data_IF_444640519538
#
_entry.id   IF_444640519538
#
_cell.length_a   1.000
_cell.length_b   1.000
_cell.length_c   1.000
_cell.angle_alpha   90.00
_cell.angle_beta   90.00
_cell.angle_gamma   90.00
#
_symmetry.space_group_name_H-M   'P 1'
#
loop_
_entity.id
_entity.type
_entity.pdbx_description
1 polymer ?
#
# COMPACT_ATOMS: atom_id res chain seq x y z
N UNK A 1 -30.82 42.13 12.72
CA UNK A 1 -30.89 40.72 13.58
C UNK A 1 -28.57 40.59 12.89
N UNK A 2 -28.13 40.34 14.18
CA UNK A 2 -26.79 39.91 14.11
C UNK A 2 -26.37 38.73 13.74
N UNK A 3 -25.30 38.74 12.88
CA UNK A 3 -24.73 37.07 12.38
C UNK A 3 -23.34 37.62 12.16
N UNK A 4 -22.89 37.72 13.61
CA UNK A 4 -21.36 37.26 13.42
C UNK A 4 -20.92 35.86 12.83
N UNK A 5 -20.21 35.77 11.60
CA UNK A 5 -19.58 34.35 11.40
C UNK A 5 -18.12 34.20 11.81
N UNK A 6 -17.87 33.57 12.89
CA UNK A 6 -16.64 33.08 13.45
C UNK A 6 -15.70 31.95 12.58
N UNK A 7 -15.41 32.41 11.67
CA UNK A 7 -14.80 30.82 11.56
C UNK A 7 -13.47 29.69 12.42
N UNK A 8 -14.23 28.76 11.93
CA UNK A 8 -13.69 27.53 13.05
C UNK A 8 -12.47 26.85 12.27
N UNK A 9 -10.89 27.31 12.24
CA UNK A 9 -9.96 26.03 12.25
C UNK A 9 -9.64 25.88 13.17
N UNK A 10 -9.79 24.12 12.61
CA UNK A 10 -9.58 23.62 14.06
C UNK A 10 -7.87 22.65 13.75
N UNK A 11 -6.96 23.34 14.57
CA UNK A 11 -6.11 22.78 14.40
C UNK A 11 -6.28 21.21 15.45
N UNK A 12 -5.98 20.28 14.83
CA UNK A 12 -5.34 19.11 15.78
C UNK A 12 -4.32 18.61 15.44
N UNK A 13 -3.19 18.76 17.09
CA UNK A 13 -2.30 17.97 16.42
C UNK A 13 -0.82 18.36 17.35
N UNK A 14 -1.06 19.32 18.09
CA UNK A 14 0.46 18.97 19.06
C UNK A 14 -0.17 18.78 20.76
N UNK A 15 0.56 17.18 20.77
CA UNK A 15 0.46 17.07 22.40
C UNK A 15 1.93 17.23 22.65
N UNK A 16 2.11 17.76 23.68
CA UNK A 16 3.48 17.53 24.31
C UNK A 16 4.25 18.42 24.83
N UNK A 17 3.99 19.95 25.49
CA UNK A 17 4.42 21.01 26.13
C UNK A 17 4.01 21.20 26.89
N UNK A 18 4.18 20.42 28.12
CA UNK A 18 4.26 20.54 30.04
C UNK A 18 4.83 21.68 30.31
N UNK A 19 4.33 23.15 29.90
CA UNK A 19 4.79 24.17 30.09
C UNK A 19 4.52 24.73 31.99
N UNK A 20 5.53 24.64 32.98
CA UNK A 20 5.73 25.08 34.27
C UNK A 20 5.61 26.36 34.51
N UNK A 21 4.45 26.37 34.87
CA UNK A 21 4.04 27.85 35.26
C UNK A 21 4.92 27.77 36.93
N UNK A 22 5.43 28.91 37.02
CA UNK A 22 6.01 29.16 38.30
C UNK A 22 4.48 30.53 38.42
N UNK A 23 3.81 30.18 39.70
CA UNK A 23 3.03 30.78 39.94
C UNK A 23 3.90 31.46 41.23
N UNK A 24 4.15 32.66 41.42
CA UNK A 24 4.46 33.31 42.39
C UNK A 24 3.17 33.74 43.12
N UNK A 25 2.79 32.83 44.28
CA UNK A 25 1.66 32.90 45.02
C UNK A 25 2.33 34.28 46.11
N UNK A 26 2.25 35.57 45.41
CA UNK A 26 2.10 36.32 47.16
C UNK A 26 0.87 37.07 47.41
N UNK A 27 0.81 36.56 48.66
CA UNK A 27 -0.74 36.69 50.03
C UNK A 27 -0.51 37.79 50.00
N UNK A 28 -1.69 38.93 50.11
CA UNK A 28 -1.48 40.03 50.38
C UNK A 28 -2.35 39.96 51.74
N UNK A 29 -2.24 40.85 52.47
CA UNK A 29 -3.18 41.77 53.40
C UNK A 29 -2.87 41.48 55.02
N UNK A 30 -2.95 42.24 56.10
CA UNK A 30 -3.21 43.84 55.86
C UNK A 30 -2.36 44.17 57.12
N UNK A 31 -2.42 45.78 56.70
CA UNK A 31 -1.70 47.02 57.76
C UNK A 31 -2.84 46.54 59.05
N UNK A 32 -2.00 46.86 60.31
CA UNK A 32 -2.35 47.24 61.71
C UNK A 32 -1.08 47.68 62.32
N UNK A 33 -1.31 48.56 62.92
CA UNK A 33 -0.37 49.57 63.84
C UNK A 33 0.48 49.37 64.45
N UNK A 34 1.56 50.09 64.76
CA UNK A 34 2.89 50.28 65.30
C UNK A 34 2.34 49.70 66.66
N UNK A 35 3.90 48.45 67.42
CA UNK A 35 3.67 48.38 68.67
C UNK A 35 5.30 47.77 68.76
N UNK A 36 6.57 48.78 69.08
CA UNK A 36 7.88 48.50 69.31
C UNK A 36 8.40 47.89 70.57
N UNK A 37 8.09 46.70 70.02
CA UNK A 37 8.82 45.22 71.04
C UNK A 37 10.22 45.25 70.87
N UNK A 38 11.27 46.04 71.22
CA UNK A 38 12.60 45.27 71.05
C UNK A 38 12.85 43.88 71.04
N UNK A 39 12.56 42.96 70.47
CA UNK A 39 12.83 41.74 69.51
C UNK A 39 13.78 42.02 68.54
N UNK A 40 14.98 40.95 69.98
CA UNK A 40 16.22 41.33 69.35
C UNK A 40 16.51 40.34 68.16
N UNK A 41 16.67 41.42 66.58
CA UNK A 41 16.61 40.13 65.30
C UNK A 41 17.59 40.12 65.48
N UNK A 42 17.60 37.86 66.22
CA UNK A 42 18.61 37.20 65.45
C UNK A 42 18.76 37.24 64.24
N UNK A 43 18.72 37.64 63.60
CA UNK A 43 19.43 37.68 61.83
C UNK A 43 19.42 35.97 61.97
N UNK A 44 18.39 35.39 61.60
CA UNK A 44 19.28 34.07 61.15
C UNK A 44 19.99 33.83 60.14
N UNK A 45 20.94 33.35 59.79
CA UNK A 45 21.91 33.61 58.61
C UNK A 45 21.50 32.66 57.95
N UNK A 46 20.83 33.61 56.21
CA UNK A 46 20.52 33.02 55.46
C UNK A 46 21.24 31.83 54.85
N UNK A 47 21.45 30.68 54.90
CA UNK A 47 22.33 29.96 54.30
C UNK A 47 21.81 29.36 52.72
N UNK A 48 22.84 29.94 51.50
CA UNK A 48 22.17 29.44 50.14
C UNK A 48 23.69 28.72 50.13
N UNK A 49 22.73 27.68 49.87
CA UNK A 49 23.71 25.98 49.19
C UNK A 49 23.60 25.98 48.00
N UNK A 50 24.72 26.48 47.26
CA UNK A 50 25.23 26.80 45.69
C UNK A 50 25.68 25.36 45.35
N UNK A 51 25.10 24.89 44.66
CA UNK A 51 25.14 23.30 43.74
C UNK A 51 25.99 23.49 43.00
N UNK A 52 27.78 23.48 43.41
CA UNK A 52 28.40 23.61 42.64
C UNK A 52 28.30 22.41 41.10
N UNK A 53 28.46 22.67 40.01
CA UNK A 53 28.18 21.72 38.53
C UNK A 53 29.30 20.86 39.03
N UNK A 54 29.44 19.69 39.03
CA UNK A 54 30.93 18.57 39.31
C UNK A 54 31.66 19.14 37.89
N UNK A 55 32.76 18.95 37.77
CA UNK A 55 33.66 19.78 36.78
C UNK A 55 33.96 18.08 36.24
N UNK A 56 33.30 18.01 35.12
CA UNK A 56 33.28 17.18 33.92
C UNK A 56 34.13 17.29 33.15
N UNK A 57 35.04 16.14 32.65
CA UNK A 57 36.43 16.53 32.06
C UNK A 57 36.06 16.65 30.41
N UNK A 58 36.44 17.90 29.74
CA UNK A 58 36.66 18.34 28.59
C UNK A 58 36.51 17.39 27.32
N UNK A 59 37.45 16.63 27.64
CA UNK A 59 37.41 15.21 26.36
C UNK A 59 36.61 14.56 26.35
N UNK A 60 35.26 13.86 27.79
CA UNK A 60 34.67 13.43 27.59
C UNK A 60 33.41 13.81 27.19
N UNK A 61 33.23 15.21 27.54
CA UNK A 61 32.35 16.15 26.67
C UNK A 61 32.39 15.91 25.32
N UNK A 62 33.47 16.70 25.21
CA UNK A 62 33.62 16.38 23.39
C UNK A 62 33.78 14.77 22.89
N UNK A 63 33.83 13.99 23.29
CA UNK A 63 33.49 12.51 22.94
C UNK A 63 32.07 11.98 23.17
N UNK A 64 30.99 12.52 23.65
CA UNK A 64 29.52 12.68 23.54
C UNK A 64 29.36 13.53 22.39
N UNK A 65 29.80 14.65 22.21
CA UNK A 65 29.78 15.61 20.92
C UNK A 65 29.85 15.08 19.85
N UNK A 66 30.71 14.29 19.45
CA UNK A 66 31.54 13.62 18.62
C UNK A 66 30.05 12.53 18.28
N UNK A 67 29.90 11.46 19.29
CA UNK A 67 29.16 10.63 19.27
C UNK A 67 27.45 11.26 18.95
N UNK A 68 27.13 12.06 19.40
CA UNK A 68 25.88 12.89 18.87
C UNK A 68 26.08 13.42 17.31
N UNK A 69 27.55 14.10 16.93
CA UNK A 69 27.38 14.21 15.39
C UNK A 69 27.10 13.01 14.58
N UNK A 70 27.76 12.20 15.21
CA UNK A 70 27.64 10.50 14.68
C UNK A 70 25.91 10.35 14.14
N UNK A 71 26.03 10.08 15.44
CA UNK A 71 24.26 9.58 15.45
C UNK A 71 23.11 10.72 14.64
N UNK A 72 23.55 11.72 14.23
CA UNK A 72 22.69 12.47 13.45
C UNK A 72 23.16 12.20 11.93
N UNK A 73 24.74 12.31 11.59
CA UNK A 73 24.89 11.10 10.58
C UNK A 73 24.31 10.36 9.96
N UNK A 74 24.11 9.50 11.09
CA UNK A 74 23.74 8.48 10.45
C UNK A 74 22.22 8.05 10.44
N UNK A 75 21.62 8.93 11.11
CA UNK A 75 19.82 9.43 11.21
C UNK A 75 19.63 9.95 9.49
N UNK A 76 20.59 11.03 9.22
CA UNK A 76 20.36 11.89 7.67
C UNK A 76 20.29 10.94 6.85
N UNK A 77 21.58 9.99 6.66
CA UNK A 77 21.79 8.87 6.08
C UNK A 77 20.43 7.79 5.80
N UNK A 78 20.06 7.52 6.61
CA UNK A 78 18.60 6.17 6.65
C UNK A 78 17.53 7.14 6.14
N UNK A 79 17.38 8.40 7.05
CA UNK A 79 16.07 9.32 6.09
C UNK A 79 16.23 9.76 4.63
N UNK A 80 17.61 9.49 3.99
CA UNK A 80 17.55 9.73 2.81
C UNK A 80 16.94 8.96 1.93
N UNK A 81 17.76 7.38 2.64
CA UNK A 81 17.51 5.94 2.47
C UNK A 81 16.08 5.85 2.25
N UNK A 82 15.23 6.45 3.36
CA UNK A 82 13.62 6.46 3.46
C UNK A 82 12.78 7.12 2.83
N UNK A 83 13.88 8.20 1.88
CA UNK A 83 12.97 9.13 1.16
C UNK A 83 13.02 8.68 -0.33
N UNK A 84 14.02 8.06 -0.65
CA UNK A 84 14.26 7.10 -1.74
C UNK A 84 13.62 6.14 -1.92
N UNK A 85 13.14 5.41 -1.00
CA UNK A 85 12.06 4.04 -0.77
C UNK A 85 10.78 4.77 -1.10
N UNK A 86 10.21 5.97 -0.78
CA UNK A 86 8.89 6.38 -0.77
C UNK A 86 8.88 6.79 -2.28
N UNK A 87 9.48 7.44 -3.03
CA UNK A 87 9.26 7.66 -4.32
C UNK A 87 9.59 6.06 -5.06
N UNK A 88 10.25 5.20 -4.69
CA UNK A 88 10.62 3.95 -5.84
C UNK A 88 8.96 3.13 -5.34
N UNK A 89 8.26 3.62 -4.47
CA UNK A 89 7.31 2.82 -4.31
C UNK A 89 5.76 3.21 -4.93
N UNK A 90 5.82 4.92 -4.68
CA UNK A 90 4.96 5.31 -6.11
C UNK A 90 5.03 4.72 -7.50
N UNK A 91 6.42 4.82 -7.65
CA UNK A 91 6.78 4.05 -8.93
C UNK A 91 6.38 2.86 -9.43
N UNK A 92 6.82 1.84 -8.02
CA UNK A 92 6.42 0.21 -8.22
C UNK A 92 4.81 0.27 -8.04
N UNK A 93 3.99 1.08 -7.50
CA UNK A 93 2.69 0.60 -7.72
C UNK A 93 2.20 1.40 -8.95
N UNK A 94 3.06 2.41 -9.83
CA UNK A 94 1.79 2.70 -10.98
C UNK A 94 2.70 1.64 -12.37
N UNK A 95 3.31 0.83 -11.96
CA UNK A 95 3.67 -0.41 -12.76
C UNK A 95 3.12 -1.34 -12.21
N UNK A 96 2.45 -1.59 -11.16
CA UNK A 96 1.57 -2.33 -10.82
C UNK A 96 -0.15 -2.19 -11.61
N UNK A 97 -0.32 -0.89 -11.17
CA UNK A 97 -1.68 -0.81 -11.82
C UNK A 97 -1.50 -0.59 -13.31
N UNK A 98 -0.75 -0.33 -13.90
CA UNK A 98 0.07 -0.77 -15.32
C UNK A 98 -0.77 -2.16 -15.82
N UNK A 99 0.22 -2.84 -14.92
CA UNK A 99 0.04 -4.31 -14.91
C UNK A 99 -1.29 -5.26 -14.82
N UNK A 100 -2.27 -4.48 -13.56
CA UNK A 100 -3.26 -4.59 -13.59
C UNK A 100 -4.42 -4.57 -14.92
N UNK A 101 -4.28 -2.85 -15.55
CA UNK A 101 -4.91 -2.67 -16.57
C UNK A 101 -4.73 -3.77 -17.42
N UNK A 102 -3.62 -3.83 -17.75
CA UNK A 102 -2.84 -4.75 -19.14
C UNK A 102 -3.17 -6.13 -18.93
N UNK A 103 -3.59 -6.60 -17.79
CA UNK A 103 -4.26 -7.90 -17.39
C UNK A 103 -5.48 -7.89 -18.06
N UNK A 104 -6.56 -6.91 -17.06
CA UNK A 104 -7.98 -7.01 -17.42
C UNK A 104 -7.94 -6.67 -18.72
N UNK A 105 -7.50 -6.07 -19.88
CA UNK A 105 -7.18 -5.52 -21.43
C UNK A 105 -7.46 -7.29 -21.54
N UNK A 106 -6.26 -7.85 -20.93
CA UNK A 106 -6.07 -9.20 -22.00
C UNK A 106 -7.53 -10.60 -21.22
N UNK A 107 -7.59 -9.91 -20.61
CA UNK A 107 -9.08 -10.78 -20.04
C UNK A 107 -10.48 -10.69 -21.08
N UNK A 108 -10.32 -9.49 -20.94
CA UNK A 108 -11.42 -9.12 -22.12
C UNK A 108 -11.36 -9.70 -23.45
N UNK A 109 -9.77 -9.54 -24.24
CA UNK A 109 -9.64 -10.49 -24.99
C UNK A 109 -10.10 -12.17 -24.98
N UNK A 110 -9.89 -12.77 -24.46
CA UNK A 110 -9.70 -13.86 -23.69
C UNK A 110 -11.64 -14.62 -23.55
N UNK A 111 -11.82 -13.38 -23.25
CA UNK A 111 -13.35 -13.57 -22.86
C UNK A 111 -14.37 -13.29 -24.57
N UNK A 112 -13.43 -12.45 -25.09
CA UNK A 112 -14.36 -12.08 -26.11
C UNK A 112 -14.20 -13.35 -27.29
N UNK A 113 -13.10 -13.72 -27.20
CA UNK A 113 -12.77 -15.35 -27.90
C UNK A 113 -13.53 -16.44 -27.64
N UNK A 114 -13.96 -16.63 -26.03
CA UNK A 114 -14.62 -17.66 -25.49
C UNK A 114 -16.15 -17.25 -26.28
N UNK A 115 -16.52 -16.70 -26.33
CA UNK A 115 -17.98 -16.32 -26.87
C UNK A 115 -17.69 -16.15 -28.44
N UNK A 116 -17.23 -15.67 -29.10
CA UNK A 116 -17.42 -15.83 -30.37
C UNK A 116 -17.06 -17.39 -30.90
N UNK A 117 -16.19 -18.05 -29.93
CA UNK A 117 -16.12 -19.46 -30.12
C UNK A 117 -17.54 -20.39 -30.19
N UNK A 118 -18.45 -20.17 -29.39
CA UNK A 118 -19.77 -20.25 -28.93
C UNK A 118 -20.54 -20.25 -30.00
N UNK A 119 -20.53 -18.66 -30.80
CA UNK A 119 -21.05 -17.94 -31.78
C UNK A 119 -21.10 -19.12 -33.08
N UNK A 120 -19.21 -19.69 -33.33
CA UNK A 120 -19.16 -20.47 -34.05
C UNK A 120 -19.72 -22.03 -34.56
N UNK A 121 -19.92 -22.43 -32.92
CA UNK A 121 -20.35 -23.49 -32.51
C UNK A 121 -21.80 -23.68 -32.48
N UNK A 122 -22.29 -22.68 -32.32
CA UNK A 122 -23.92 -22.61 -32.99
C UNK A 122 -24.32 -22.34 -34.36
N UNK A 123 -23.23 -21.50 -34.69
CA UNK A 123 -23.95 -21.79 -36.65
C UNK A 123 -23.48 -22.76 -37.06
N UNK A 124 -22.19 -23.39 -36.75
CA UNK A 124 -21.95 -25.06 -37.52
C UNK A 124 -22.92 -25.78 -37.22
N UNK A 125 -23.60 -25.99 -36.05
CA UNK A 125 -24.42 -26.78 -35.12
C UNK A 125 -25.68 -26.58 -36.49
N UNK A 126 -26.01 -25.28 -36.67
CA UNK A 126 -27.45 -25.09 -37.50
C UNK A 126 -27.15 -25.86 -38.90
N UNK A 127 -25.70 -25.50 -39.63
CA UNK A 127 -25.55 -25.90 -40.74
C UNK A 127 -25.53 -27.56 -40.88
N UNK A 128 -24.86 -28.16 -39.98
CA UNK A 128 -25.05 -29.56 -39.55
C UNK A 128 -26.37 -29.85 -39.63
N UNK A 129 -27.55 -29.42 -38.79
CA UNK A 129 -28.85 -29.77 -38.79
C UNK A 129 -29.20 -29.66 -40.34
N UNK A 130 -28.54 -28.72 -41.23
CA UNK A 130 -29.50 -28.48 -42.20
C UNK A 130 -29.00 -29.92 -43.70
N UNK A 131 -28.04 -29.86 -43.20
CA UNK A 131 -27.16 -31.51 -44.07
C UNK A 131 -27.69 -32.77 -43.71
N UNK A 132 -27.79 -32.52 -42.53
CA UNK A 132 -29.24 -33.71 -41.95
C UNK A 132 -30.82 -33.82 -42.86
N UNK A 133 -31.60 -32.27 -42.83
CA UNK A 133 -32.74 -32.24 -43.44
C UNK A 133 -32.49 -32.20 -44.95
N UNK A 134 -31.66 -31.85 -45.29
CA UNK A 134 -31.30 -32.26 -47.00
C UNK A 134 -31.04 -33.71 -47.14
N UNK A 135 -30.43 -34.57 -46.61
CA UNK A 135 -30.13 -36.11 -46.52
C UNK A 135 -31.99 -36.68 -46.54
N UNK A 136 -32.55 -36.38 -44.94
CA UNK A 136 -33.54 -36.97 -45.12
C UNK A 136 -34.95 -36.72 -46.76
N UNK A 137 -34.69 -35.59 -46.94
CA UNK A 137 -35.14 -35.42 -47.94
C UNK A 137 -35.17 -35.98 -49.11
N UNK A 138 -33.80 -35.88 -49.51
CA UNK A 138 -33.74 -36.50 -50.43
C UNK A 138 -33.96 -38.34 -50.88
N UNK A 139 -33.72 -39.07 -49.37
CA UNK A 139 -34.19 -40.39 -49.28
C UNK A 139 -35.62 -40.62 -49.09
N UNK A 140 -36.37 -39.21 -48.62
CA UNK A 140 -37.68 -39.54 -48.56
C UNK A 140 -38.35 -39.68 -50.47
N UNK A 141 -37.66 -38.70 -51.19
CA UNK A 141 -37.88 -38.66 -52.38
C UNK A 141 -37.55 -39.60 -53.34
N UNK A 142 -36.50 -40.38 -52.69
CA UNK A 142 -36.05 -41.80 -53.86
C UNK A 142 -37.52 -42.68 -53.29
N UNK A 143 -37.39 -42.94 -52.03
CA UNK A 143 -38.86 -43.41 -51.68
C UNK A 143 -40.17 -43.18 -52.21
N UNK A 144 -40.75 -41.90 -52.45
CA UNK A 144 -41.93 -41.95 -53.22
C UNK A 144 -41.91 -41.82 -54.67
N UNK A 145 -41.24 -41.70 -55.18
CA UNK A 145 -40.90 -41.29 -56.45
C UNK A 145 -39.61 -42.22 -57.64
N UNK A 146 -38.97 -43.06 -56.82
CA UNK A 146 -38.01 -43.70 -57.32
C UNK A 146 -38.79 -45.73 -57.50
N UNK A 147 -38.55 -46.02 -58.78
CA UNK A 147 -38.91 -47.85 -58.50
C UNK A 147 -37.90 -48.68 -57.79
N UNK A 148 -38.06 -48.95 -56.35
CA UNK A 148 -36.96 -50.00 -55.82
C UNK A 148 -36.91 -50.93 -55.15
N UNK A 149 -36.67 -51.99 -55.50
CA UNK A 149 -36.99 -53.09 -54.33
C UNK A 149 -36.88 -53.37 -52.92
N UNK A 150 -38.14 -54.01 -51.92
CA UNK A 150 -38.57 -53.74 -51.21
C UNK A 150 -37.47 -54.05 -50.00
N UNK A 151 -36.27 -54.15 -50.01
CA UNK A 151 -35.55 -54.53 -49.19
C UNK A 151 -34.78 -53.22 -49.04
N UNK A 152 -34.58 -52.50 -50.13
CA UNK A 152 -33.52 -51.28 -49.62
C UNK A 152 -34.24 -49.93 -49.74
N UNK A 153 -35.93 -50.08 -49.69
CA UNK A 153 -36.80 -48.98 -49.08
C UNK A 153 -36.79 -49.17 -47.72
N UNK A 154 -36.93 -50.24 -47.14
CA UNK A 154 -36.78 -50.78 -45.82
C UNK A 154 -35.32 -50.68 -45.19
N UNK A 155 -34.61 -50.32 -45.71
CA UNK A 155 -33.29 -49.75 -45.17
C UNK A 155 -32.92 -48.14 -45.35
N UNK A 156 -33.70 -47.70 -45.96
CA UNK A 156 -33.61 -46.12 -46.43
C UNK A 156 -35.06 -45.45 -45.48
N UNK A 157 -35.49 -46.27 -44.67
CA UNK A 157 -36.74 -46.26 -43.45
C UNK A 157 -36.17 -45.92 -42.41
N UNK A 158 -34.79 -47.52 -42.06
CA UNK A 158 -34.33 -46.85 -41.48
C UNK A 158 -33.09 -46.28 -40.60
N UNK A 159 -33.16 -45.75 -41.93
CA UNK A 159 -31.49 -44.60 -42.12
C UNK A 159 -32.28 -43.19 -41.83
N UNK A 160 -33.47 -43.21 -42.24
CA UNK A 160 -34.39 -41.60 -42.22
C UNK A 160 -34.84 -41.52 -40.46
N UNK A 161 -35.00 -42.56 -40.06
CA UNK A 161 -35.29 -42.65 -38.67
C UNK A 161 -34.19 -42.28 -37.48
N UNK A 162 -32.92 -42.97 -37.81
CA UNK A 162 -31.73 -42.68 -37.43
C UNK A 162 -31.34 -41.02 -37.44
N UNK A 163 -31.36 -40.86 -38.97
CA UNK A 163 -31.30 -39.81 -38.90
C UNK A 163 -31.84 -38.62 -38.04
N UNK A 164 -32.79 -38.77 -37.77
CA UNK A 164 -34.17 -37.74 -37.37
C UNK A 164 -34.08 -38.20 -35.81
N UNK A 165 -33.85 -38.80 -35.15
CA UNK A 165 -32.78 -38.21 -33.84
C UNK A 165 -31.91 -38.20 -33.73
N UNK A 166 -30.96 -38.58 -34.98
CA UNK A 166 -29.47 -37.86 -34.93
C UNK A 166 -29.73 -36.28 -34.79
N UNK A 167 -30.84 -35.85 -35.58
CA UNK A 167 -31.25 -34.24 -35.75
C UNK A 167 -31.82 -33.71 -34.37
N UNK A 168 -32.64 -34.64 -33.72
CA UNK A 168 -33.33 -34.34 -32.72
C UNK A 168 -32.59 -34.06 -31.29
N UNK A 169 -31.19 -34.96 -31.11
CA UNK A 169 -30.00 -34.70 -30.40
C UNK A 169 -29.97 -33.66 -30.81
N UNK A 170 -29.33 -32.95 -32.01
CA UNK A 170 -28.18 -31.69 -32.02
C UNK A 170 -29.57 -30.54 -31.93
N UNK A 171 -30.58 -30.58 -32.08
CA UNK A 171 -31.31 -29.81 -31.64
C UNK A 171 -31.67 -29.33 -30.27
N UNK A 172 -31.96 -30.39 -29.75
CA UNK A 172 -32.36 -30.95 -28.12
C UNK A 172 -30.86 -29.94 -27.49
N UNK A 173 -29.55 -30.17 -27.91
CA UNK A 173 -28.19 -29.44 -27.72
C UNK A 173 -28.20 -28.01 -27.92
N UNK A 174 -28.59 -27.52 -28.67
CA UNK A 174 -28.37 -26.42 -29.32
C UNK A 174 -29.66 -25.32 -28.57
N UNK A 175 -30.74 -25.26 -27.82
CA UNK A 175 -31.37 -25.07 -27.56
C UNK A 175 -32.92 -24.22 -28.58
N UNK A 176 -33.85 -23.87 -27.66
CA UNK A 176 -35.09 -23.40 -29.04
C UNK A 176 -34.38 -22.43 -29.66
N UNK A 177 -34.10 -22.44 -30.94
CA UNK A 177 -33.72 -21.63 -32.00
C UNK A 177 -34.34 -21.65 -33.24
N UNK A 178 -35.00 -20.15 -33.31
CA UNK A 178 -36.00 -20.35 -34.33
C UNK A 178 -36.48 -21.26 -35.07
N UNK A 179 -37.60 -21.64 -35.31
CA UNK A 179 -38.10 -22.72 -36.29
C UNK A 179 -38.50 -21.98 -37.20
N UNK A 180 -37.50 -21.32 -38.15
CA UNK A 180 -38.29 -20.34 -39.63
C UNK A 180 -38.19 -21.64 -40.58
N UNK A 181 -39.16 -21.56 -41.64
CA UNK A 181 -38.82 -22.53 -42.53
C UNK A 181 -38.01 -21.75 -43.64
N UNK A 182 -36.73 -22.89 -43.60
CA UNK A 182 -35.55 -22.66 -44.78
C UNK A 182 -36.28 -22.68 -46.33
N UNK A 183 -35.04 -21.57 -46.93
CA UNK A 183 -34.74 -21.51 -48.33
C UNK A 183 -33.49 -21.80 -48.68
N UNK A 184 -32.39 -22.00 -49.63
CA UNK A 184 -31.66 -22.03 -50.00
C UNK A 184 -31.06 -21.31 -49.90
N UNK A 185 -31.52 -20.09 -50.15
CA UNK A 185 -30.72 -18.58 -49.91
C UNK A 185 -30.47 -18.63 -48.33
N UNK A 186 -30.97 -19.05 -47.26
CA UNK A 186 -30.38 -18.88 -45.94
C UNK A 186 -28.86 -19.40 -45.54
N UNK A 187 -28.76 -21.15 -46.27
CA UNK A 187 -27.72 -21.64 -46.05
C UNK A 187 -26.86 -20.67 -46.44
N UNK A 188 -26.34 -20.28 -47.84
CA UNK A 188 -25.66 -19.29 -48.06
C UNK A 188 -25.21 -18.55 -47.32
N UNK A 189 -26.13 -17.84 -46.37
CA UNK A 189 -26.06 -16.75 -46.14
C UNK A 189 -25.42 -17.03 -44.73
N UNK A 190 -25.65 -18.25 -44.11
CA UNK A 190 -24.71 -19.24 -43.04
C UNK A 190 -24.05 -19.01 -43.18
N UNK A 191 -23.35 -20.11 -44.28
CA UNK A 191 -21.98 -20.24 -44.46
C UNK A 191 -20.99 -19.00 -44.55
N UNK A 192 -21.68 -18.19 -45.63
CA UNK A 192 -21.10 -16.80 -45.28
C UNK A 192 -20.33 -15.82 -44.08
N UNK A 193 -21.85 -15.83 -42.96
CA UNK A 193 -21.56 -15.93 -41.25
C UNK A 193 -20.48 -16.28 -41.30
N UNK A 194 -20.65 -17.53 -41.31
CA UNK A 194 -19.32 -18.37 -40.79
C UNK A 194 -17.96 -18.25 -41.12
N UNK A 195 -17.61 -18.34 -42.32
CA UNK A 195 -16.28 -17.40 -42.83
C UNK A 195 -16.00 -15.93 -42.36
N UNK A 196 -17.33 -15.65 -42.35
CA UNK A 196 -16.99 -13.86 -41.33
C UNK A 196 -16.82 -14.65 -40.08
N UNK A 197 -17.43 -14.99 -39.29
CA UNK A 197 -16.80 -15.46 -38.07
C UNK A 197 -15.96 -15.70 -37.46
N UNK A 198 -14.80 -16.90 -38.42
CA UNK A 198 -13.76 -17.18 -38.75
C UNK A 198 -13.05 -16.21 -38.76
N UNK A 199 -12.71 -15.32 -39.43
CA UNK A 199 -11.32 -14.23 -39.63
C UNK A 199 -11.66 -13.44 -38.70
N UNK A 200 -12.92 -12.92 -37.85
CA UNK A 200 -13.45 -11.89 -36.99
C UNK A 200 -12.53 -13.08 -35.59
N UNK A 201 -12.49 -14.27 -35.34
CA UNK A 201 -11.49 -15.55 -34.56
C UNK A 201 -10.62 -14.89 -34.78
N UNK A 202 -9.94 -15.58 -35.48
CA UNK A 202 -8.47 -15.06 -36.00
C UNK A 202 -8.03 -14.13 -35.96
N UNK A 203 -8.53 -12.58 -35.98
CA UNK A 203 -7.99 -11.16 -35.75
C UNK A 203 -7.90 -11.17 -34.25
N UNK A 204 -9.01 -11.44 -33.47
CA UNK A 204 -9.10 -11.87 -31.84
C UNK A 204 -8.21 -12.11 -31.70
N UNK A 205 -7.35 -13.61 -31.92
CA UNK A 205 -6.52 -14.41 -31.62
C UNK A 205 -5.19 -13.78 -31.66
N UNK A 206 -4.92 -12.80 -32.58
CA UNK A 206 -4.18 -11.79 -32.64
C UNK A 206 -3.53 -10.73 -32.03
N UNK A 207 -4.96 -10.51 -31.62
CA UNK A 207 -5.15 -9.33 -30.48
C UNK A 207 -4.69 -9.70 -29.07
N UNK A 208 -4.99 -10.74 -28.89
CA UNK A 208 -4.82 -11.97 -27.68
C UNK A 208 -3.38 -11.98 -27.16
N UNK A 209 -2.87 -12.46 -28.50
CA UNK A 209 -1.32 -12.47 -28.47
C UNK A 209 -0.40 -11.38 -28.16
N UNK A 210 -1.02 -10.10 -29.18
CA UNK A 210 -0.13 -8.99 -28.67
C UNK A 210 -0.81 -8.77 -27.19
N UNK A 211 -1.46 -8.74 -26.17
CA UNK A 211 -2.57 -8.34 -24.96
C UNK A 211 -1.41 -8.69 -24.44
N UNK A 212 -1.09 -10.16 -24.27
CA UNK A 212 -0.27 -11.19 -23.54
C UNK A 212 0.97 -10.85 -23.59
N UNK A 213 1.61 -10.49 -25.06
CA UNK A 213 3.32 -9.81 -24.66
C UNK A 213 3.04 -8.48 -23.99
N UNK A 214 2.42 -7.37 -24.13
CA UNK A 214 2.00 -6.08 -23.49
C UNK A 214 1.77 -6.35 -21.85
N UNK A 215 1.01 -7.40 -21.27
CA UNK A 215 1.08 -8.27 -20.40
C UNK A 215 2.44 -8.53 -19.38
N UNK A 216 3.02 -9.38 -20.30
CA UNK A 216 4.25 -10.14 -19.78
C UNK A 216 5.21 -8.89 -19.55
N UNK A 217 5.50 -8.14 -20.48
CA UNK A 217 6.08 -6.66 -20.89
C UNK A 217 6.16 -6.18 -19.41
N UNK A 218 5.00 -6.10 -18.80
CA UNK A 218 4.29 -4.81 -18.23
C UNK A 218 5.02 -5.66 -16.46
N UNK A 219 4.82 -6.83 -16.65
CA UNK A 219 4.96 -7.88 -15.32
C UNK A 219 6.31 -8.03 -14.99
N UNK A 220 6.97 -7.77 -16.33
CA UNK A 220 8.60 -7.88 -15.90
C UNK A 220 9.20 -6.99 -15.70
N UNK A 221 8.82 -5.42 -15.87
CA UNK A 221 8.81 -4.26 -15.48
C UNK A 221 8.91 -4.00 -14.33
N UNK A 222 7.65 -5.08 -13.73
CA UNK A 222 6.96 -4.36 -12.31
C UNK A 222 7.99 -4.94 -11.74
N UNK A 223 8.57 -6.24 -11.59
CA UNK A 223 9.30 -7.03 -10.96
C UNK A 223 10.66 -6.32 -10.66
N UNK A 224 11.71 -6.17 -11.78
CA UNK A 224 12.70 -5.28 -12.21
C UNK A 224 12.28 -3.81 -10.74
N UNK A 225 11.36 -3.59 -11.02
CA UNK A 225 11.59 -2.09 -10.08
C UNK A 225 11.29 -2.40 -8.42
N UNK A 226 10.30 -3.52 -8.18
CA UNK A 226 9.66 -4.18 -7.26
C UNK A 226 11.58 -4.99 -6.63
N UNK A 227 12.31 -5.20 -7.57
CA UNK A 227 13.08 -5.70 -7.16
C UNK A 227 14.52 -5.05 -6.31
N UNK A 228 14.37 -3.83 -7.13
CA UNK A 228 15.20 -2.64 -6.85
C UNK A 228 14.70 -2.28 -5.54
N UNK A 229 13.33 -1.96 -5.11
CA UNK A 229 12.48 -1.71 -3.73
C UNK A 229 13.12 -2.61 -2.58
N UNK A 230 13.58 -4.09 -3.18
CA UNK A 230 13.74 -4.91 -1.77
C UNK A 230 15.29 -4.76 -1.90
N UNK A 231 15.91 -4.17 -2.66
CA UNK A 231 17.38 -3.52 -2.27
C UNK A 231 17.14 -2.29 -1.60
N UNK A 232 16.68 -1.60 -1.46
CA UNK A 232 16.61 -0.67 -0.85
C UNK A 232 15.89 -0.54 0.28
N UNK A 233 15.40 -1.61 0.67
CA UNK A 233 14.62 -1.69 1.85
C UNK A 233 15.82 -2.62 2.64
N UNK A 234 16.55 -3.30 1.95
CA UNK A 234 17.20 -3.53 3.02
C UNK A 234 18.70 -3.07 3.33
N UNK A 235 19.06 -2.13 2.34
CA UNK A 235 20.05 -0.94 2.95
C UNK A 235 19.68 -0.08 4.02
N UNK A 236 18.27 0.30 4.05
CA UNK A 236 17.47 0.81 4.94
C UNK A 236 17.82 0.51 6.34
N UNK A 237 17.51 -1.16 6.13
CA UNK A 237 17.66 -1.87 7.44
C UNK A 237 19.36 -1.83 8.27
N UNK A 238 19.87 -1.97 7.55
CA UNK A 238 21.37 -1.77 7.44
C UNK A 238 21.89 -0.80 8.13
N UNK A 239 21.24 0.74 7.12
CA UNK A 239 21.73 1.90 7.75
C UNK A 239 20.95 2.08 9.11
N UNK A 240 19.56 1.72 9.31
CA UNK A 240 19.40 1.78 10.58
C UNK A 240 19.79 1.01 11.85
N UNK A 241 19.92 -0.16 11.40
CA UNK A 241 21.10 -1.37 12.59
C UNK A 241 22.41 -0.24 12.76
N UNK A 242 23.22 0.29 11.98
CA UNK A 242 24.66 1.08 12.39
C UNK A 242 23.91 1.92 12.75
N UNK A 243 22.74 3.05 13.26
CA UNK A 243 22.53 4.63 13.57
C UNK A 243 21.95 3.98 15.09
N UNK A 244 21.18 2.47 15.27
CA UNK A 244 21.09 2.28 16.45
C UNK A 244 22.38 1.58 17.04
N UNK A 245 23.00 1.36 16.63
CA UNK A 245 24.73 0.98 17.05
C UNK A 245 25.03 2.46 17.68
N UNK A 246 25.46 3.16 16.67
CA UNK A 246 25.85 4.74 17.24
C UNK A 246 25.12 5.35 18.21
N UNK A 247 23.80 5.29 18.85
CA UNK A 247 23.03 5.21 19.72
C UNK A 247 23.22 4.61 20.56
N UNK A 248 23.35 3.45 20.62
CA UNK A 248 23.47 2.78 21.67
C UNK A 248 24.97 3.07 22.29
N UNK A 249 26.13 3.49 21.61
CA UNK A 249 27.38 4.14 21.97
C UNK A 249 27.22 5.29 22.49
N UNK A 250 26.36 6.37 21.93
CA UNK A 250 26.23 7.79 22.78
C UNK A 250 25.38 7.48 24.06
N UNK A 251 24.45 6.75 24.06
CA UNK A 251 23.74 6.11 25.42
C UNK A 251 24.64 5.45 26.35
N UNK A 252 25.75 4.77 26.31
CA UNK A 252 26.81 3.95 27.26
C UNK A 252 27.43 5.27 27.76
N UNK A 253 27.97 6.75 27.12
CA UNK A 253 28.51 7.06 27.17
C UNK A 253 27.96 8.13 27.96
N UNK A 254 26.84 8.32 27.89
CA UNK A 254 25.80 9.42 28.45
C UNK A 254 25.74 8.62 30.36
N UNK A 255 25.64 7.43 30.04
CA UNK A 255 25.50 6.66 31.55
C UNK A 255 27.01 6.70 32.42
N UNK A 256 27.78 6.79 31.62
CA UNK A 256 29.22 6.32 31.99
C UNK A 256 29.70 8.27 32.58
N UNK A 257 29.12 9.37 31.95
CA UNK A 257 29.17 10.80 32.59
C UNK A 257 28.43 10.40 33.51
N UNK A 258 27.45 9.88 33.98
CA UNK A 258 26.46 10.41 35.12
C UNK A 258 26.79 9.57 36.30
N UNK A 259 27.44 8.56 35.92
CA UNK A 259 27.96 7.44 36.94
C UNK A 259 29.42 8.28 38.13
N UNK A 260 30.05 8.72 36.50
CA UNK A 260 31.30 9.70 36.94
C UNK A 260 31.16 10.82 37.97
N UNK A 261 29.72 11.37 37.15
CA UNK A 261 29.25 12.92 38.40
C UNK A 261 28.83 12.48 39.39
N UNK A 262 27.95 11.05 39.89
CA UNK A 262 27.53 10.60 40.89
C UNK A 262 29.04 10.37 42.02
N UNK A 263 30.32 9.90 41.40
CA UNK A 263 31.23 9.66 41.97
C UNK A 263 31.99 10.76 42.30
N UNK A 264 32.14 11.70 41.97
CA UNK A 264 32.33 12.82 42.17
C UNK A 264 32.51 13.32 43.49
N UNK A 265 33.19 13.77 44.56
CA UNK A 265 32.27 14.22 46.16
C UNK A 265 31.36 15.55 45.26
N UNK A 266 30.43 16.20 46.20
CA UNK A 266 29.79 16.71 46.18
C UNK A 266 30.19 18.25 46.94
N UNK A 267 30.98 18.99 46.42
CA UNK A 267 31.74 20.35 46.60
C UNK A 267 30.40 21.21 46.52
N UNK A 268 29.79 21.63 47.96
CA UNK A 268 29.13 22.52 48.84
C UNK A 268 30.01 23.53 49.09
N UNK A 269 29.49 25.14 48.81
CA UNK A 269 29.75 26.21 49.51
C UNK A 269 28.79 26.92 50.22
N UNK A 270 29.09 26.87 51.56
CA UNK A 270 28.11 28.12 52.25
C UNK A 270 28.45 28.96 52.17
N UNK A 271 27.59 30.29 51.62
CA UNK A 271 27.74 31.82 51.48
C UNK A 271 27.32 32.25 52.96
N UNK A 272 27.61 32.97 53.77
CA UNK A 272 26.99 33.52 54.61
C UNK A 272 27.33 35.04 54.60
N UNK A 273 26.38 36.00 55.06
CA UNK A 273 26.25 37.55 54.91
C UNK A 273 25.94 37.55 56.15
N UNK A 274 27.25 38.47 57.29
CA UNK A 274 26.84 39.36 58.31
C UNK A 274 26.34 40.50 57.75
N UNK A 275 25.37 41.28 58.26
CA UNK A 275 24.86 42.76 57.76
C UNK A 275 25.63 43.42 59.28
N UNK A 276 26.73 43.45 59.31
CA UNK A 276 27.24 44.34 59.80
C UNK A 276 28.26 45.29 59.30
N UNK A 277 28.16 46.20 59.03
CA UNK A 277 29.75 47.38 58.26
C UNK A 277 30.75 46.72 57.43
N UNK A 278 31.35 46.85 56.27
CA UNK A 278 32.30 47.07 55.34
C UNK A 278 32.91 45.49 56.02
N UNK A 279 33.21 44.85 54.70
CA UNK A 279 34.17 43.71 54.10
C UNK A 279 33.73 42.24 54.82
N UNK A 280 33.46 41.16 55.20
CA UNK A 280 33.75 40.05 54.85
C UNK A 280 32.36 39.07 54.35
N UNK A 281 32.97 38.60 52.67
CA UNK A 281 32.17 37.66 52.60
C UNK A 281 33.15 36.09 52.77
N UNK A 282 32.68 35.71 54.09
CA UNK A 282 33.12 34.31 54.51
C UNK A 282 32.57 33.25 53.68
N UNK A 283 33.26 32.66 53.10
CA UNK A 283 32.99 31.08 51.87
C UNK A 283 33.65 30.39 52.35
N UNK A 284 33.36 29.85 53.51
CA UNK A 284 33.39 28.29 54.01
C UNK A 284 32.99 27.21 52.88
N UNK A 285 34.10 26.69 53.32
CA UNK A 285 34.48 25.53 51.55
C UNK A 285 34.36 23.51 52.12
N UNK A 286 33.26 22.94 52.11
CA UNK A 286 33.18 22.38 52.44
C UNK A 286 33.75 21.03 51.63
N UNK A 287 34.18 20.08 52.30
CA UNK A 287 34.50 19.04 51.47
C UNK A 287 33.76 17.66 50.96
#
# INVERSE_FOLDING_TARGET
MVNQSVNKLTLKGFRGMRAYNLHLRVPLLPLVDEQKVDAEVVKKPFHFLIKIPRYVDYKFKEQIRLAQLQVEERTQNRDAIRATIQMKRETCNEYRDKLENAKSEERICRDGLSAKRQEIDSVQSAISIDDINDRIHNMEHMIQHETMPLKEEKQLIREIKQLKLLREQLSSQMGRQDEDQQTSDQRDRSEERFKLLKQELDSLRKNLLQGEKITKAAKDKYLDENEKLRKLQSQFKAADDLRQEAYAHLQSLKKELYEKVLSLPLQCISISFSALGNKLLRIDKWY
#
